data_IF_372981124807
#
_entry.id   IF_372981124807
#
_cell.length_a   1.000
_cell.length_b   1.000
_cell.length_c   1.000
_cell.angle_alpha   90.00
_cell.angle_beta   90.00
_cell.angle_gamma   90.00
#
_symmetry.space_group_name_H-M   'P 1'
#
loop_
_entity.id
_entity.type
_entity.pdbx_description
1 polymer ?
#
# COMPACT_ATOMS: atom_id res chain seq x y z
N UNK A 1 50.50 -51.85 -3.02
CA UNK A 1 49.57 -51.31 -2.28
C UNK A 1 49.23 -49.98 -3.11
N UNK A 2 48.34 -49.89 -3.71
CA UNK A 2 47.72 -49.02 -4.85
C UNK A 2 46.73 -48.56 -4.52
N UNK A 3 46.58 -46.88 -4.06
CA UNK A 3 45.20 -46.34 -3.65
C UNK A 3 44.52 -45.56 -4.83
N UNK A 4 43.47 -46.36 -5.61
CA UNK A 4 42.87 -45.94 -6.72
C UNK A 4 41.84 -45.01 -5.76
N UNK A 5 41.65 -43.02 -6.16
CA UNK A 5 40.86 -42.31 -5.76
C UNK A 5 39.98 -42.26 -6.98
N UNK A 6 38.94 -42.53 -6.83
CA UNK A 6 37.42 -42.40 -7.36
C UNK A 6 37.27 -41.04 -7.06
N UNK A 7 37.28 -40.29 -8.30
CA UNK A 7 36.29 -38.90 -8.77
C UNK A 7 35.61 -39.11 -8.74
N UNK A 8 34.30 -38.42 -7.68
CA UNK A 8 32.79 -38.61 -7.14
C UNK A 8 32.40 -37.43 -8.44
N UNK A 9 31.44 -37.83 -9.51
CA UNK A 9 30.78 -36.93 -10.11
C UNK A 9 30.30 -35.77 -9.48
N UNK A 10 30.54 -34.49 -9.94
CA UNK A 10 29.85 -33.07 -9.31
C UNK A 10 28.40 -33.27 -9.39
N UNK A 11 27.94 -32.11 -8.67
CA UNK A 11 26.05 -31.50 -9.14
C UNK A 11 26.08 -31.16 -10.26
N UNK A 12 25.48 -31.74 -11.67
CA UNK A 12 24.74 -30.65 -12.48
C UNK A 12 24.21 -29.75 -12.69
N UNK A 13 24.18 -28.40 -12.51
CA UNK A 13 23.10 -27.53 -12.77
C UNK A 13 22.15 -27.61 -13.83
N UNK A 14 21.00 -27.67 -13.06
CA UNK A 14 19.76 -27.63 -13.90
C UNK A 14 19.94 -26.88 -15.50
N UNK A 15 20.07 -27.32 -16.77
CA UNK A 15 19.91 -26.47 -17.98
C UNK A 15 18.30 -25.71 -18.15
N UNK A 16 17.89 -24.59 -18.27
CA UNK A 16 17.36 -23.75 -18.20
C UNK A 16 16.79 -23.90 -19.52
N UNK A 17 15.93 -24.29 -20.52
CA UNK A 17 15.43 -24.15 -21.65
C UNK A 17 15.36 -22.88 -22.16
N UNK A 18 16.19 -22.23 -23.05
CA UNK A 18 16.15 -21.16 -23.81
C UNK A 18 14.99 -20.65 -24.34
N UNK A 19 14.63 -19.34 -24.02
CA UNK A 19 13.37 -18.77 -24.56
C UNK A 19 13.56 -18.50 -25.94
N UNK A 20 13.23 -19.15 -27.10
CA UNK A 20 13.29 -18.44 -27.54
C UNK A 20 12.45 -17.41 -27.97
N UNK A 21 13.10 -16.39 -28.96
CA UNK A 21 12.46 -14.75 -28.99
C UNK A 21 10.96 -15.12 -30.03
N UNK A 22 9.75 -14.42 -28.99
CA UNK A 22 8.60 -13.81 -29.63
C UNK A 22 8.36 -12.79 -29.26
N UNK A 23 8.55 -12.22 -30.74
CA UNK A 23 8.22 -10.68 -30.54
C UNK A 23 6.75 -10.94 -30.35
N UNK A 24 6.03 -10.35 -29.00
CA UNK A 24 4.67 -10.24 -28.96
C UNK A 24 4.21 -8.65 -28.63
N UNK A 25 4.10 -7.94 -29.47
CA UNK A 25 3.90 -6.37 -29.15
C UNK A 25 2.54 -5.96 -29.44
N UNK A 26 1.96 -7.27 -28.46
CA UNK A 26 0.42 -7.18 -28.06
C UNK A 26 0.10 -6.74 -26.44
N UNK A 27 1.07 -6.73 -25.67
CA UNK A 27 1.39 -6.24 -24.37
C UNK A 27 1.31 -4.83 -24.07
N UNK A 28 1.38 -3.98 -24.53
CA UNK A 28 1.19 -2.79 -24.71
C UNK A 28 0.26 -1.77 -24.03
N UNK A 29 -0.55 -2.61 -24.80
CA UNK A 29 -2.02 -1.51 -24.52
C UNK A 29 -3.09 -1.88 -23.62
N UNK A 30 -2.23 -2.63 -22.35
CA UNK A 30 -3.82 -2.53 -21.19
C UNK A 30 -2.83 -2.09 -19.89
N UNK A 31 -2.12 -1.59 -20.26
CA UNK A 31 -1.42 -1.36 -19.18
C UNK A 31 -1.74 0.30 -18.66
N UNK A 32 -2.45 0.71 -19.67
CA UNK A 32 -2.71 2.33 -19.57
C UNK A 32 -3.67 2.42 -18.29
N UNK A 33 -4.21 1.68 -17.53
CA UNK A 33 -5.56 1.45 -16.76
C UNK A 33 -4.95 0.91 -15.73
N UNK A 34 -4.03 0.27 -15.50
CA UNK A 34 -3.44 -0.19 -14.21
C UNK A 34 -2.80 1.19 -13.43
N UNK A 35 -3.71 1.40 -11.87
CA UNK A 35 -3.26 2.19 -11.19
C UNK A 35 -1.56 2.13 -10.54
N UNK A 36 -1.47 3.78 -10.89
CA UNK A 36 0.13 3.94 -10.28
C UNK A 36 0.44 4.28 -9.00
N UNK A 37 1.15 2.97 -8.57
CA UNK A 37 2.18 3.52 -6.89
C UNK A 37 2.76 4.83 -7.74
N UNK A 38 2.90 5.92 -6.92
CA UNK A 38 4.24 6.58 -6.57
C UNK A 38 5.59 5.75 -6.68
N UNK A 39 6.93 5.86 -7.15
CA UNK A 39 7.96 5.41 -7.45
C UNK A 39 8.67 6.26 -5.73
N UNK A 40 8.08 7.08 -5.15
CA UNK A 40 8.75 7.52 -4.35
C UNK A 40 7.93 7.64 -2.32
N UNK A 41 8.17 7.26 -1.20
CA UNK A 41 7.33 7.18 -0.15
C UNK A 41 7.44 8.81 0.18
N UNK A 42 7.82 9.83 -0.20
CA UNK A 42 7.74 11.24 -0.12
C UNK A 42 6.50 11.76 -0.87
N UNK A 43 6.12 11.21 -1.96
CA UNK A 43 4.99 11.26 -2.92
C UNK A 43 4.16 10.55 -2.52
N UNK A 44 4.32 9.61 -1.75
CA UNK A 44 2.65 8.85 -0.92
C UNK A 44 2.30 9.90 0.24
N UNK A 45 3.29 9.65 1.28
CA UNK A 45 3.63 10.85 2.16
C UNK A 45 4.47 11.65 2.83
N UNK A 46 4.35 13.03 2.21
CA UNK A 46 5.46 13.82 2.77
C UNK A 46 5.55 13.72 4.13
N UNK A 47 6.88 14.05 4.49
CA UNK A 47 7.47 13.51 6.30
C UNK A 47 6.99 14.94 6.86
N UNK A 48 6.97 16.21 6.10
CA UNK A 48 6.09 16.96 7.05
C UNK A 48 4.41 17.18 7.40
N UNK A 49 3.82 16.31 6.61
CA UNK A 49 2.63 15.84 6.63
C UNK A 49 2.73 14.96 7.95
N UNK A 50 2.93 13.59 8.05
CA UNK A 50 3.30 12.83 9.04
C UNK A 50 3.67 13.75 10.29
N UNK A 51 4.88 14.21 10.47
CA UNK A 51 5.20 15.02 11.20
C UNK A 51 4.03 16.48 11.98
N UNK A 52 3.38 17.01 11.03
CA UNK A 52 2.29 17.28 11.82
C UNK A 52 0.82 16.86 12.38
N UNK A 53 0.78 15.18 11.77
CA UNK A 53 -0.38 14.62 12.24
C UNK A 53 0.20 13.91 13.48
N UNK A 54 1.84 13.63 13.49
CA UNK A 54 1.76 12.75 14.88
C UNK A 54 2.24 13.82 15.77
N UNK A 55 2.03 15.09 15.70
CA UNK A 55 2.55 16.12 16.70
C UNK A 55 4.22 16.18 16.71
N UNK A 56 4.87 15.88 16.02
CA UNK A 56 6.64 15.57 16.02
C UNK A 56 7.15 16.69 15.79
N UNK A 57 8.16 17.36 16.54
CA UNK A 57 9.15 17.84 15.74
C UNK A 57 9.74 18.25 14.57
N UNK A 58 9.60 19.04 13.65
CA UNK A 58 10.66 18.93 12.63
C UNK A 58 12.13 18.06 12.26
N UNK A 59 12.16 17.82 11.58
CA UNK A 59 12.84 16.69 10.94
C UNK A 59 13.35 16.16 12.11
N UNK A 60 12.49 15.31 12.72
CA UNK A 60 12.65 14.11 13.68
C UNK A 60 12.03 12.61 12.64
N UNK A 61 11.72 12.92 11.45
CA UNK A 61 11.86 11.13 10.50
C UNK A 61 12.63 11.26 9.64
N UNK A 62 13.24 10.15 9.45
CA UNK A 62 13.84 9.72 8.36
C UNK A 62 12.86 8.67 7.62
N UNK A 63 12.54 8.62 6.33
CA UNK A 63 11.77 8.03 5.57
C UNK A 63 12.52 6.73 4.37
N UNK A 64 12.71 5.59 4.74
CA UNK A 64 13.15 4.91 3.97
C UNK A 64 11.93 3.81 2.49
N UNK A 65 12.15 4.04 1.41
CA UNK A 65 11.41 3.85 0.07
C UNK A 65 12.55 2.16 -0.36
N UNK A 66 11.27 1.62 -0.69
CA UNK A 66 11.54 -0.44 -0.96
C UNK A 66 10.34 -0.29 -1.88
N UNK A 67 10.83 -0.48 -3.16
CA UNK A 67 9.64 -0.66 -4.53
C UNK A 67 9.63 -2.78 -4.24
N UNK A 68 8.85 -2.94 -4.47
CA UNK A 68 8.47 -4.58 -4.52
C UNK A 68 8.47 -4.78 -6.05
N UNK A 69 8.93 -6.23 -6.15
CA UNK A 69 8.31 -6.90 -7.40
C UNK A 69 7.14 -6.80 -7.90
N UNK A 70 6.33 -7.13 -9.00
CA UNK A 70 5.40 -7.13 -9.55
C UNK A 70 5.10 -8.67 -8.72
N UNK A 71 4.16 -9.01 -9.41
CA UNK A 71 3.70 -10.35 -8.87
C UNK A 71 2.25 -10.79 -9.53
N UNK A 72 2.60 -11.06 -10.95
CA UNK A 72 1.09 -11.45 -11.86
C UNK A 72 0.39 -12.39 -11.42
N UNK A 73 0.63 -13.67 -11.18
CA UNK A 73 -0.34 -14.34 -10.27
C UNK A 73 -1.07 -14.22 -9.64
N UNK A 74 -1.01 -12.61 -8.96
CA UNK A 74 -2.23 -12.35 -8.03
C UNK A 74 -2.92 -11.14 -8.73
N UNK A 75 -2.12 -10.73 -10.00
CA UNK A 75 -2.63 -9.34 -10.71
C UNK A 75 -1.83 -8.03 -10.25
N UNK A 76 -0.79 -8.38 -9.09
CA UNK A 76 -0.20 -7.10 -9.04
C UNK A 76 0.97 -6.69 -9.97
N UNK A 77 1.03 -5.44 -9.99
CA UNK A 77 1.72 -4.92 -11.24
C UNK A 77 2.79 -3.71 -10.75
N UNK A 78 2.56 -3.45 -9.33
CA UNK A 78 3.70 -2.12 -8.87
C UNK A 78 3.14 -2.86 -7.04
N UNK A 79 4.27 -2.41 -6.30
CA UNK A 79 4.14 -2.25 -4.85
C UNK A 79 5.50 -1.66 -4.63
N UNK A 80 4.90 -0.29 -3.41
CA UNK A 80 5.87 0.47 -2.46
C UNK A 80 5.92 0.01 -0.90
N UNK A 81 7.32 -0.24 -0.37
CA UNK A 81 6.81 0.12 1.11
C UNK A 81 7.82 1.08 1.44
N UNK A 82 6.81 1.82 2.53
CA UNK A 82 7.61 3.46 2.99
C UNK A 82 7.55 2.83 4.86
N UNK A 83 9.17 2.48 5.06
CA UNK A 83 9.00 2.98 6.78
C UNK A 83 9.57 4.13 6.80
N UNK A 84 8.64 5.07 7.94
CA UNK A 84 8.73 5.96 8.56
C UNK A 84 9.77 5.74 9.78
N UNK A 85 11.11 6.50 10.15
CA UNK A 85 11.77 6.14 11.71
C UNK A 85 12.03 7.45 12.55
N UNK A 86 12.34 7.69 13.69
CA UNK A 86 12.52 8.82 14.20
C UNK A 86 13.81 8.30 14.42
N UNK A 87 14.34 9.98 13.99
CA UNK A 87 15.72 10.36 13.97
C UNK A 87 16.36 10.31 15.38
N UNK A 88 14.91 10.21 16.68
CA UNK A 88 15.61 10.87 18.26
C UNK A 88 17.57 11.00 17.92
N UNK A 89 17.85 11.90 18.48
CA UNK A 89 19.66 11.87 18.81
C UNK A 89 19.65 10.98 20.25
N UNK A 90 20.42 9.48 19.57
CA UNK A 90 21.04 8.77 21.04
C UNK A 90 19.90 8.45 21.95
N UNK A 91 19.02 8.23 21.87
CA UNK A 91 17.54 7.73 22.87
C UNK A 91 17.16 5.87 22.59
N UNK A 92 16.53 6.07 23.59
CA UNK A 92 15.47 4.68 23.24
C UNK A 92 14.46 4.56 21.92
N UNK A 93 14.41 5.98 21.94
CA UNK A 93 13.45 5.80 20.38
C UNK A 93 14.23 5.78 19.42
N UNK A 94 15.71 6.22 19.18
CA UNK A 94 16.31 6.15 17.99
C UNK A 94 16.02 5.16 17.07
N UNK A 95 15.72 5.36 15.58
CA UNK A 95 15.30 4.29 15.01
C UNK A 95 14.37 3.21 15.28
N UNK A 96 13.45 3.91 16.20
CA UNK A 96 11.92 3.36 16.29
C UNK A 96 10.89 3.52 14.88
N UNK A 97 10.24 2.67 14.53
CA UNK A 97 9.30 2.75 13.49
C UNK A 97 7.81 3.56 14.36
N UNK A 98 7.89 4.65 13.14
CA UNK A 98 6.66 5.60 13.78
C UNK A 98 5.08 5.19 12.98
N UNK A 99 5.55 4.44 12.20
CA UNK A 99 4.88 4.19 10.37
C UNK A 99 4.74 3.47 9.14
N UNK A 100 4.55 2.40 8.84
CA UNK A 100 4.69 1.41 8.04
C UNK A 100 3.55 1.91 7.10
N UNK A 101 3.93 2.08 5.66
CA UNK A 101 2.51 2.27 4.58
C UNK A 101 3.04 0.87 3.60
N UNK A 102 2.20 0.30 3.03
CA UNK A 102 2.43 -0.23 1.69
C UNK A 102 1.50 -0.74 0.85
N UNK A 103 2.01 0.09 0.01
CA UNK A 103 1.19 0.65 -1.29
C UNK A 103 1.13 -0.47 -2.49
N UNK A 104 -0.06 -0.79 -3.08
CA UNK A 104 -0.07 -1.70 -4.18
C UNK A 104 -1.15 -1.41 -5.35
N UNK A 105 -0.78 -1.37 -6.40
CA UNK A 105 -1.53 -1.74 -8.14
C UNK A 105 -1.73 -3.03 -8.28
N UNK A 106 -3.29 -3.03 -8.83
CA UNK A 106 -3.39 -4.69 -9.28
C UNK A 106 -3.95 -4.15 -11.01
N UNK A 107 -4.08 -5.17 -11.39
CA UNK A 107 -4.25 -5.24 -13.04
C UNK A 107 -5.86 -4.79 -13.17
N UNK A 108 -6.52 -4.96 -12.12
CA UNK A 108 -8.37 -4.79 -12.09
C UNK A 108 -8.48 -4.59 -10.58
N UNK A 109 -9.62 -3.70 -10.13
CA UNK A 109 -10.39 -3.52 -8.86
C UNK A 109 -10.62 -4.99 -8.07
N UNK A 110 -11.16 -5.97 -9.02
CA UNK A 110 -11.10 -7.14 -8.42
C UNK A 110 -10.44 -8.07 -8.10
N UNK A 111 -8.91 -8.04 -8.75
CA UNK A 111 -8.52 -8.24 -7.94
C UNK A 111 -7.33 -7.67 -6.61
N UNK A 112 -7.52 -6.26 -6.88
CA UNK A 112 -7.02 -5.74 -5.79
C UNK A 112 -7.65 -5.92 -4.64
N UNK A 113 -9.38 -6.38 -4.65
CA UNK A 113 -10.18 -6.61 -3.60
C UNK A 113 -10.15 -8.14 -3.29
N UNK A 114 -10.29 -8.83 -3.99
CA UNK A 114 -9.62 -10.27 -3.55
C UNK A 114 -8.29 -10.49 -2.66
N UNK A 115 -7.09 -9.58 -3.33
CA UNK A 115 -5.78 -9.45 -2.29
C UNK A 115 -6.00 -8.93 -0.96
N UNK A 116 -6.89 -8.01 -0.48
CA UNK A 116 -7.34 -7.04 0.35
C UNK A 116 -8.01 -8.05 1.11
N UNK A 117 -9.03 -9.29 0.57
CA UNK A 117 -9.87 -9.57 1.36
C UNK A 117 -8.95 -10.89 2.15
N UNK A 118 -8.16 -11.28 0.89
CA UNK A 118 -7.34 -12.19 1.45
C UNK A 118 -6.17 -11.91 2.87
N UNK A 119 -5.55 -10.46 2.69
CA UNK A 119 -4.53 -10.37 3.32
C UNK A 119 -5.50 -9.61 5.31
N UNK A 120 -6.48 -8.90 4.63
CA UNK A 120 -7.31 -8.66 6.12
C UNK A 120 -7.76 -9.76 6.97
N UNK A 121 -8.08 -10.92 6.06
CA UNK A 121 -8.82 -11.99 6.87
C UNK A 121 -7.66 -13.29 7.78
N UNK A 122 -6.19 -12.78 6.65
CA UNK A 122 -4.96 -13.35 7.47
C UNK A 122 -4.48 -12.76 8.79
N UNK A 123 -4.64 -11.28 9.03
CA UNK A 123 -4.40 -10.46 10.10
C UNK A 123 -4.92 -11.15 11.38
N UNK A 124 -4.21 -11.15 12.61
CA UNK A 124 -4.42 -11.43 13.73
C UNK A 124 -5.19 -10.46 14.48
N UNK A 125 -6.16 -10.28 15.16
CA UNK A 125 -6.14 -9.17 16.68
C UNK A 125 -8.17 -8.53 16.28
N UNK A 126 -8.39 -7.73 17.13
CA UNK A 126 -9.33 -7.26 16.77
C UNK A 126 -10.00 -6.51 15.30
N UNK A 127 -10.44 -7.13 14.61
CA UNK A 127 -11.27 -6.78 13.36
C UNK A 127 -12.39 -5.53 13.03
N UNK A 128 -12.64 -4.23 12.88
CA UNK A 128 -13.64 -3.33 12.86
C UNK A 128 -13.28 -2.71 11.47
N UNK A 129 -14.74 -2.30 10.47
CA UNK A 129 -15.01 -1.46 10.07
C UNK A 129 -14.21 -0.33 10.04
N UNK A 130 -13.75 0.30 8.92
CA UNK A 130 -13.31 1.37 9.28
C UNK A 130 -13.26 2.49 7.97
N UNK A 131 -14.22 2.74 7.04
CA UNK A 131 -13.93 3.03 5.68
C UNK A 131 -13.33 4.81 5.55
N UNK A 132 -12.95 4.58 4.86
CA UNK A 132 -11.92 6.02 4.04
C UNK A 132 -12.61 6.92 3.41
N UNK A 133 -13.42 7.38 3.16
CA UNK A 133 -14.59 8.22 2.11
C UNK A 133 -15.49 7.66 1.16
N UNK A 134 -15.14 6.71 0.10
CA UNK A 134 -16.07 5.73 -0.52
C UNK A 134 -14.70 4.58 -1.11
N UNK A 135 -13.83 4.55 -0.14
CA UNK A 135 -12.84 3.28 -0.18
C UNK A 135 -13.61 2.60 1.40
N UNK A 136 -13.53 1.28 0.74
CA UNK A 136 -13.38 -0.10 1.95
C UNK A 136 -12.01 -0.30 2.96
N UNK A 137 -12.51 -0.01 4.08
CA UNK A 137 -11.58 -0.23 4.90
C UNK A 137 -11.50 -0.90 6.46
N UNK A 138 -10.56 -1.74 6.68
CA UNK A 138 -11.20 -2.07 7.75
C UNK A 138 -9.37 -2.14 8.79
N UNK A 139 -9.44 -1.40 10.14
CA UNK A 139 -8.66 -1.40 11.05
C UNK A 139 -8.78 -2.94 11.83
N UNK A 140 -7.52 -3.10 12.29
CA UNK A 140 -6.81 -4.18 13.18
C UNK A 140 -6.41 -3.55 13.92
N UNK A 141 -6.55 -4.22 15.39
CA UNK A 141 -5.97 -3.62 16.84
C UNK A 141 -5.27 -4.91 17.27
N UNK A 142 -4.19 -4.89 17.42
CA UNK A 142 -3.32 -5.94 17.95
C UNK A 142 -2.37 -5.60 19.34
N UNK A 143 -1.73 -6.61 19.99
CA UNK A 143 -0.88 -5.89 20.92
C UNK A 143 0.38 -4.99 20.28
N UNK A 144 0.81 -4.00 20.60
CA UNK A 144 1.94 -3.27 20.08
C UNK A 144 1.55 -2.47 19.08
N UNK A 145 0.68 -2.36 18.22
CA UNK A 145 0.51 -1.39 17.11
C UNK A 145 -1.08 -1.51 16.50
N UNK A 146 -1.39 -0.56 15.40
CA UNK A 146 -2.78 -0.98 14.80
C UNK A 146 -2.40 -0.71 13.27
N UNK A 147 -3.23 -1.45 12.42
CA UNK A 147 -2.95 -1.36 11.22
C UNK A 147 -4.45 -1.07 10.53
N UNK A 148 -4.17 -0.48 9.55
CA UNK A 148 -5.68 -0.04 8.78
C UNK A 148 -5.23 -0.61 7.50
N UNK A 149 -6.01 -1.39 6.56
CA UNK A 149 -6.09 -2.10 5.40
C UNK A 149 -7.19 -1.37 4.62
N UNK A 150 -6.72 -0.78 3.18
CA UNK A 150 -7.93 0.01 2.78
C UNK A 150 -7.48 -0.64 1.23
N UNK A 151 -8.83 -0.65 0.69
CA UNK A 151 -8.76 -0.90 -0.81
C UNK A 151 -9.99 0.14 -1.33
N UNK A 152 -9.09 0.82 -2.71
CA UNK A 152 -9.86 1.56 -3.52
C UNK A 152 -9.55 1.62 -5.12
N UNK A 153 -10.42 1.48 -5.90
CA UNK A 153 -10.01 1.16 -7.31
C UNK A 153 -9.75 -0.30 -7.74
N UNK A 154 -8.36 0.13 -8.49
CA UNK A 154 -7.35 -1.55 -8.40
C UNK A 154 -6.28 -0.91 -7.54
N UNK A 155 -6.22 -0.69 -6.49
CA UNK A 155 -5.38 -0.21 -5.44
C UNK A 155 -5.65 -0.50 -4.12
N UNK A 156 -4.61 -1.02 -3.24
CA UNK A 156 -4.54 -1.32 -1.72
C UNK A 156 -3.82 -1.05 -0.98
N UNK A 157 -3.85 -0.12 0.09
CA UNK A 157 -2.74 0.66 0.75
C UNK A 157 -3.13 0.09 2.75
N UNK A 158 -1.88 -0.32 2.93
CA UNK A 158 -2.01 -0.72 4.39
C UNK A 158 -1.09 0.63 5.38
N UNK A 159 -1.94 1.04 6.30
CA UNK A 159 -0.82 1.45 6.82
C UNK A 159 -0.54 0.49 8.26
N UNK A 160 0.38 0.68 9.01
CA UNK A 160 0.93 -0.07 10.23
C UNK A 160 1.18 1.40 11.37
N UNK A 161 0.87 1.21 12.12
CA UNK A 161 1.19 2.19 13.26
C UNK A 161 1.11 2.23 14.35
N UNK A 162 2.59 1.65 14.80
CA UNK A 162 3.03 1.26 16.01
C UNK A 162 2.53 1.82 17.37
N UNK A 163 1.97 1.41 18.25
CA UNK A 163 1.41 2.07 19.50
C UNK A 163 2.79 3.06 20.19
N UNK A 164 2.16 4.31 20.19
CA UNK A 164 2.95 5.26 20.32
C UNK A 164 2.16 6.60 21.25
N UNK A 165 3.19 7.30 22.28
CA UNK A 165 1.79 8.51 22.06
C UNK A 165 1.21 9.39 20.81
N UNK A 166 0.06 9.42 21.06
CA UNK A 166 -0.74 10.71 19.98
C UNK A 166 -0.77 12.33 20.36
N UNK A 167 -1.24 12.43 19.78
CA UNK A 167 -2.11 13.46 20.30
C UNK A 167 -3.33 13.90 20.71
N UNK A 168 -3.00 14.72 21.81
CA UNK A 168 -4.78 14.57 22.61
C UNK A 168 -6.20 14.35 22.39
N UNK A 169 -7.09 13.60 22.27
CA UNK A 169 -8.37 13.52 21.70
C UNK A 169 -7.93 12.06 20.46
N UNK A 170 -6.96 11.84 20.27
CA UNK A 170 -6.69 10.98 18.92
C UNK A 170 -6.68 9.65 19.16
N UNK A 171 -7.11 8.52 18.75
CA UNK A 171 -6.62 7.21 18.73
C UNK A 171 -6.04 6.48 17.55
N UNK A 172 -5.29 5.42 17.93
CA UNK A 172 -4.87 5.18 16.53
C UNK A 172 -5.52 4.68 15.62
N UNK A 173 -7.29 4.13 15.10
CA UNK A 173 -7.74 3.97 14.44
C UNK A 173 -7.99 5.44 13.60
N UNK A 174 -8.32 6.47 14.73
CA UNK A 174 -8.57 8.21 13.89
C UNK A 174 -7.52 8.68 13.46
N UNK A 175 -6.44 8.24 13.52
CA UNK A 175 -4.78 8.55 13.04
C UNK A 175 -4.68 7.57 11.63
N UNK A 176 -5.20 6.56 11.97
CA UNK A 176 -4.64 5.92 10.81
C UNK A 176 -5.97 5.97 9.41
N UNK A 177 -7.12 6.61 9.90
CA UNK A 177 -7.98 7.29 8.80
C UNK A 177 -8.05 8.23 7.80
N UNK A 178 -7.06 9.42 9.11
CA UNK A 178 -6.59 10.47 8.59
C UNK A 178 -5.32 10.68 8.10
N UNK A 179 -4.23 9.43 8.46
CA UNK A 179 -3.61 8.86 7.39
C UNK A 179 -3.49 8.67 5.65
N UNK A 180 -4.80 7.58 5.87
CA UNK A 180 -5.44 7.16 5.02
C UNK A 180 -5.66 8.36 3.77
N UNK A 181 -6.68 9.07 4.55
CA UNK A 181 -7.05 10.36 3.40
C UNK A 181 -6.29 10.70 3.04
N UNK A 182 -4.85 11.20 3.17
CA UNK A 182 -3.76 12.06 2.93
C UNK A 182 -3.46 11.07 1.61
N UNK A 183 -3.09 9.91 2.08
CA UNK A 183 -2.68 8.48 1.02
C UNK A 183 -2.79 8.47 -0.34
N UNK A 184 -4.79 8.36 0.37
CA UNK A 184 -5.56 7.93 -1.20
C UNK A 184 -5.37 8.70 -2.17
N UNK A 185 -5.11 9.80 -2.23
CA UNK A 185 -4.88 10.75 -3.77
C UNK A 185 -3.75 10.82 -4.41
N UNK A 186 -2.81 10.17 -3.65
CA UNK A 186 -1.69 10.15 -4.50
C UNK A 186 -1.41 8.79 -5.49
N UNK A 187 -2.39 7.96 -4.69
CA UNK A 187 -2.64 6.46 -5.87
C UNK A 187 -3.39 6.68 -7.25
N UNK A 188 -2.81 7.30 -8.08
CA UNK A 188 -3.81 8.28 -9.21
C UNK A 188 -4.19 6.67 -10.23
N UNK A 189 -5.39 7.16 -10.50
CA UNK A 189 -5.20 6.08 -11.41
C UNK A 189 -5.97 4.88 -10.96
N UNK A 190 -5.90 4.81 -9.23
CA UNK A 190 -6.56 3.34 -8.43
C UNK A 190 -7.84 3.83 -8.23
N UNK A 191 -8.41 5.20 -8.45
CA UNK A 191 -9.32 6.01 -8.07
C UNK A 191 -10.65 5.27 -8.79
N UNK A 192 -12.02 4.71 -8.54
CA UNK A 192 -12.99 4.40 -9.14
C UNK A 192 -13.04 5.80 -9.96
N UNK A 193 -13.77 6.00 -11.41
CA UNK A 193 -14.42 7.11 -11.99
C UNK A 193 -15.61 8.05 -11.15
N UNK A 194 -15.60 9.00 -10.94
CA UNK A 194 -16.64 9.44 -9.65
C UNK A 194 -18.00 9.47 -10.15
N UNK A 195 -18.48 8.58 -9.88
CA UNK A 195 -20.54 8.53 -9.69
C UNK A 195 -20.66 9.50 -10.64
N UNK A 196 -21.30 9.62 -11.59
CA UNK A 196 -22.58 10.57 -12.33
C UNK A 196 -23.09 11.63 -11.14
N UNK A 197 -23.36 12.49 -10.88
CA UNK A 197 -24.53 13.30 -10.35
C UNK A 197 -25.43 13.05 -10.57
N UNK A 198 -26.36 12.78 -9.46
CA UNK A 198 -27.90 12.49 -9.33
C UNK A 198 -28.63 13.48 -10.72
N UNK A 199 -28.94 12.59 -11.22
CA UNK A 199 -29.93 14.25 -12.26
C UNK A 199 -30.42 14.99 -11.46
N UNK A 200 -30.24 16.54 -11.77
CA UNK A 200 -30.84 17.22 -10.96
C UNK A 200 -32.24 17.61 -10.83
N UNK A 201 -33.09 17.70 -9.71
CA UNK A 201 -34.35 17.77 -9.69
C UNK A 201 -35.21 18.14 -10.73
N UNK A 202 -35.72 18.35 -11.50
CA UNK A 202 -36.77 18.85 -12.33
C UNK A 202 -37.20 20.32 -12.13
N UNK A 203 -36.75 21.48 -12.62
CA UNK A 203 -36.97 22.80 -12.25
C UNK A 203 -38.24 23.26 -12.44
N UNK A 204 -39.35 23.39 -11.60
CA UNK A 204 -40.36 24.05 -10.41
C UNK A 204 -40.46 25.15 -12.77
N UNK A 205 -41.61 24.67 -13.88
CA UNK A 205 -41.60 25.28 -14.83
C UNK A 205 -42.33 26.37 -13.90
N UNK A 206 -41.83 27.73 -14.43
CA UNK A 206 -42.33 28.89 -13.92
C UNK A 206 -43.67 29.21 -14.67
N UNK A 207 -44.76 29.09 -14.46
CA UNK A 207 -46.04 29.34 -14.71
C UNK A 207 -45.57 31.39 -15.17
N UNK A 208 -45.75 31.50 -16.58
CA UNK A 208 -45.94 32.91 -17.17
C UNK A 208 -47.64 32.86 -16.28
N UNK A 209 -47.84 34.44 -16.24
CA UNK A 209 -48.71 34.91 -16.12
C UNK A 209 -48.87 36.24 -17.17
#
# INVERSE_FOLDING_TARGET
>A
AGCSSATAPGPSLPTFPGSAGGSSSAAASVAADAGAVPDDCARILPVDQLVAVLGLPLNSIVVRTTVGVPAPGVGRVERMDCAYTGTAPAGPDSGKRLLAINAAAYTTPAAARAQWMLNTAGEDGAHRDAPVGSASGVVVERPGESLLAVQYGSGTVTLVLPNQPLPAGSTSASMLVDLARRVLPTMAGTAPAPNPAPPAPPQPVRAMR
#
